data_IF_831985928272
#
_entry.id   IF_831985928272
#
_cell.length_a   1.000
_cell.length_b   1.000
_cell.length_c   1.000
_cell.angle_alpha   90.00
_cell.angle_beta   90.00
_cell.angle_gamma   90.00
#
_symmetry.space_group_name_H-M   'P 1'
#
loop_
_entity.id
_entity.type
_entity.pdbx_description
1 polymer ?
#
# COMPACT_ATOMS: atom_id res chain seq x y z
N UNK A 1 24.93 2.77 35.65
CA UNK A 1 23.90 3.08 35.29
C UNK A 1 24.05 4.31 34.48
N UNK A 2 22.72 4.44 33.81
CA UNK A 2 22.76 5.70 32.63
C UNK A 2 22.33 5.10 31.02
N UNK A 3 21.03 5.31 30.80
CA UNK A 3 20.96 5.44 29.45
C UNK A 3 19.30 4.41 28.94
N UNK A 4 18.24 4.97 29.66
CA UNK A 4 16.92 4.07 29.97
C UNK A 4 15.92 5.45 29.49
N UNK A 5 16.16 6.77 29.07
CA UNK A 5 15.34 7.78 29.62
C UNK A 5 15.02 8.49 28.67
N UNK A 6 15.64 8.65 27.28
CA UNK A 6 15.22 9.26 25.98
C UNK A 6 14.32 8.65 25.08
N UNK A 7 13.53 7.81 25.47
CA UNK A 7 12.31 7.27 24.79
C UNK A 7 11.15 7.49 24.85
N UNK A 8 10.70 8.05 25.69
CA UNK A 8 8.85 8.35 25.95
C UNK A 8 8.46 9.59 25.09
N UNK A 9 8.67 10.68 25.11
CA UNK A 9 8.32 11.64 24.70
C UNK A 9 7.76 11.88 23.19
N UNK A 10 8.61 11.28 22.33
CA UNK A 10 7.55 11.10 21.06
C UNK A 10 6.47 10.05 20.56
N UNK A 11 6.43 9.39 21.22
CA UNK A 11 4.81 8.51 21.63
C UNK A 11 3.65 9.36 21.84
N UNK A 12 4.15 10.41 22.42
CA UNK A 12 3.13 11.18 23.38
C UNK A 12 2.57 12.39 22.16
N UNK A 13 3.09 12.27 21.30
CA UNK A 13 2.23 13.27 20.55
C UNK A 13 1.69 12.95 18.78
N UNK A 14 1.81 11.26 19.05
CA UNK A 14 0.85 10.60 18.28
C UNK A 14 -0.46 10.39 17.61
N UNK A 15 -0.85 11.84 18.06
CA UNK A 15 -2.46 12.13 17.59
C UNK A 15 -3.42 11.65 18.31
N UNK A 16 -4.65 10.87 17.95
CA UNK A 16 -5.87 10.14 17.95
C UNK A 16 -5.26 8.25 18.48
N UNK A 17 -4.84 7.85 19.39
CA UNK A 17 -4.79 6.32 19.64
C UNK A 17 -5.01 5.54 18.60
N UNK A 18 -6.30 5.66 18.24
CA UNK A 18 -7.53 4.82 17.09
C UNK A 18 -8.18 5.56 16.47
N UNK A 19 -8.38 5.61 15.38
CA UNK A 19 -9.61 6.09 14.27
C UNK A 19 -9.69 5.16 13.68
N UNK A 20 -11.16 5.79 13.10
CA UNK A 20 -11.95 5.08 12.22
C UNK A 20 -11.01 4.40 10.55
N UNK A 21 -11.61 3.14 10.16
CA UNK A 21 -10.52 3.10 8.99
C UNK A 21 -11.06 4.30 7.71
N UNK A 22 -11.83 4.71 7.69
CA UNK A 22 -12.53 5.76 6.59
C UNK A 22 -11.47 6.82 7.21
N UNK A 23 -11.25 7.13 8.03
CA UNK A 23 -10.10 8.45 9.00
C UNK A 23 -8.85 8.17 8.47
N UNK A 24 -8.78 6.86 8.26
CA UNK A 24 -7.53 6.94 8.10
C UNK A 24 -6.98 6.79 6.77
N UNK A 25 -7.83 6.06 6.11
CA UNK A 25 -7.99 5.91 4.58
C UNK A 25 -7.78 7.62 3.87
N UNK A 26 -8.53 8.74 4.55
CA UNK A 26 -8.74 10.03 4.29
C UNK A 26 -7.61 10.82 4.37
N UNK A 27 -6.89 10.20 4.54
CA UNK A 27 -5.07 10.65 5.55
C UNK A 27 -4.27 10.56 4.47
N UNK A 28 -4.58 9.40 3.70
CA UNK A 28 -3.61 9.47 2.13
C UNK A 28 -4.47 10.11 1.44
N UNK A 29 -3.45 10.63 0.77
CA UNK A 29 -4.38 11.81 -0.45
C UNK A 29 -3.95 11.11 -1.89
N UNK A 30 -4.74 12.07 -3.12
CA UNK A 30 -4.24 11.23 -4.38
C UNK A 30 -3.03 11.97 -4.94
N UNK A 31 -2.16 10.92 -5.40
CA UNK A 31 -0.77 10.93 -5.88
C UNK A 31 0.13 11.00 -4.76
N UNK A 32 0.02 10.01 -3.48
CA UNK A 32 0.55 9.68 -2.19
C UNK A 32 1.41 8.64 -2.68
N UNK A 33 2.64 8.50 -2.48
CA UNK A 33 3.83 7.62 -2.11
C UNK A 33 3.53 6.46 -0.85
N UNK A 34 2.93 5.38 -0.98
CA UNK A 34 2.21 4.13 0.20
C UNK A 34 3.12 3.25 0.01
N UNK A 35 3.87 3.08 1.47
CA UNK A 35 4.68 1.67 1.24
C UNK A 35 3.42 0.72 2.09
N UNK A 36 3.29 -0.25 1.39
CA UNK A 36 2.14 -1.68 1.75
C UNK A 36 2.69 -2.47 1.89
N UNK A 37 3.13 -3.15 3.15
CA UNK A 37 3.71 -4.00 4.10
C UNK A 37 2.80 -5.36 3.96
N UNK A 38 3.74 -6.36 4.18
CA UNK A 38 3.04 -7.85 3.82
C UNK A 38 2.22 -8.81 3.19
N UNK A 39 1.90 -9.31 2.38
CA UNK A 39 1.53 -10.04 0.96
C UNK A 39 0.53 -10.73 1.23
N UNK A 40 0.18 -12.01 1.00
CA UNK A 40 -0.90 -12.99 0.62
C UNK A 40 -1.20 -13.15 2.22
N UNK A 41 -0.46 -12.77 3.34
CA UNK A 41 -0.57 -12.89 4.55
C UNK A 41 -0.25 -11.47 5.03
N UNK A 42 -1.21 -10.92 5.59
CA UNK A 42 -0.90 -9.80 6.51
C UNK A 42 -1.05 -8.38 5.83
N UNK A 43 -1.82 -8.50 4.32
CA UNK A 43 -1.85 -7.83 3.98
C UNK A 43 -2.76 -6.63 4.81
N UNK A 44 -3.01 -5.62 4.48
CA UNK A 44 -3.88 -4.14 4.38
C UNK A 44 -5.38 -3.90 3.25
N UNK A 45 -5.97 -5.27 3.28
CA UNK A 45 -6.62 -5.47 2.13
C UNK A 45 -7.84 -4.47 2.76
N UNK A 46 -8.17 -4.19 3.70
CA UNK A 46 -9.17 -3.76 4.43
C UNK A 46 -9.19 -1.83 3.98
N UNK A 47 -7.13 -1.57 4.50
CA UNK A 47 -7.23 0.02 3.83
C UNK A 47 -6.96 -0.01 2.28
N UNK A 48 -7.00 -1.20 1.53
CA UNK A 48 -6.81 -0.92 0.51
C UNK A 48 -8.00 -0.54 -0.57
N UNK A 49 -9.15 -1.60 -0.32
CA UNK A 49 -10.76 -1.52 -0.28
C UNK A 49 -10.95 0.05 -0.03
N UNK A 50 -11.05 0.55 1.25
CA UNK A 50 -11.15 1.52 1.77
C UNK A 50 -10.63 2.86 0.69
N UNK A 51 -9.67 2.88 0.29
CA UNK A 51 -8.91 4.11 -0.76
C UNK A 51 -9.57 3.76 -2.45
N UNK A 52 -10.12 2.31 -2.30
CA UNK A 52 -10.45 2.23 -3.53
C UNK A 52 -11.74 2.78 -3.41
N UNK A 53 -12.86 2.42 -2.67
CA UNK A 53 -13.86 2.92 -2.38
C UNK A 53 -13.93 4.49 -2.44
N UNK A 54 -13.09 5.56 -1.58
CA UNK A 54 -12.81 6.84 -1.64
C UNK A 54 -12.61 7.43 -3.17
N UNK A 55 -12.44 6.59 -4.10
CA UNK A 55 -11.98 6.91 -5.31
C UNK A 55 -10.18 7.86 -5.54
N UNK A 56 -9.54 6.83 -4.31
CA UNK A 56 -7.93 7.87 -4.76
C UNK A 56 -7.26 6.97 -6.16
N UNK A 57 -6.43 8.15 -6.54
CA UNK A 57 -6.04 8.30 -7.42
C UNK A 57 -4.40 8.27 -7.58
N UNK A 58 -3.74 7.89 -8.94
CA UNK A 58 -2.45 8.61 -8.86
C UNK A 58 -1.09 7.58 -7.75
N UNK A 59 -1.87 6.92 -6.84
CA UNK A 59 -1.02 6.44 -5.77
C UNK A 59 0.31 5.48 -6.51
N UNK A 60 1.74 5.89 -6.14
CA UNK A 60 2.77 5.19 -6.08
C UNK A 60 2.75 4.33 -4.71
N UNK A 61 2.79 3.13 -5.43
CA UNK A 61 2.70 2.01 -4.05
C UNK A 61 4.51 1.53 -3.76
N UNK A 62 4.96 1.26 -2.95
CA UNK A 62 6.46 0.89 -2.53
C UNK A 62 5.99 -0.41 -1.65
N UNK A 63 6.37 -1.96 -2.23
CA UNK A 63 5.92 -3.21 -1.58
C UNK A 63 7.28 -3.60 -1.00
N UNK A 64 7.36 -3.74 0.48
CA UNK A 64 8.29 -5.13 0.93
C UNK A 64 7.30 -6.09 1.88
N UNK A 65 7.73 -7.44 1.58
CA UNK A 65 8.73 -8.30 0.47
C UNK A 65 7.91 -8.35 -0.96
N UNK A 66 6.86 -7.97 -0.81
CA UNK A 66 6.45 -8.06 -2.47
C UNK A 66 4.97 -7.53 -2.13
N UNK A 67 3.69 -7.52 -3.15
CA UNK A 67 2.31 -7.51 -2.65
C UNK A 67 1.68 -8.56 -3.40
N UNK A 68 0.44 -8.18 -3.26
CA UNK A 68 -0.74 -9.52 -2.99
C UNK A 68 -2.36 -9.08 -3.30
N UNK A 69 -3.06 -9.37 -3.25
CA UNK A 69 -4.44 -9.11 -3.03
C UNK A 69 -4.70 -8.05 -3.08
N UNK A 70 -4.40 -7.08 -1.96
CA UNK A 70 -4.75 -5.75 -2.01
C UNK A 70 -4.28 -4.95 -2.91
N UNK A 71 -2.94 -5.21 -3.19
CA UNK A 71 -1.97 -3.89 -4.67
C UNK A 71 -2.25 -4.41 -5.45
N UNK A 72 -2.96 -5.50 -5.59
CA UNK A 72 -3.75 -6.14 -7.43
C UNK A 72 -5.08 -5.31 -7.18
N UNK A 73 -6.23 -5.60 -6.18
CA UNK A 73 -7.50 -4.52 -6.10
C UNK A 73 -7.07 -3.66 -6.28
N UNK A 74 -6.51 -2.42 -5.73
CA UNK A 74 -5.89 -1.14 -6.01
C UNK A 74 -5.46 -0.62 -7.65
N UNK A 75 -4.96 -1.57 -8.06
CA UNK A 75 -4.16 -1.37 -9.70
C UNK A 75 -5.50 -1.93 -10.19
N UNK A 76 -6.21 -2.57 -9.83
CA UNK A 76 -7.82 -3.10 -10.75
C UNK A 76 -8.88 -1.75 -10.52
N UNK A 77 -8.36 -1.07 -9.30
CA UNK A 77 -9.79 -0.18 -9.29
C UNK A 77 -9.29 1.11 -9.89
N UNK A 78 -8.03 1.26 -10.84
CA UNK A 78 -7.17 2.26 -11.45
C UNK A 78 -6.91 3.31 -10.80
N UNK A 79 -6.57 3.26 -9.17
CA UNK A 79 -6.27 3.90 -8.09
C UNK A 79 -4.64 3.77 -7.94
N UNK A 80 -3.64 3.11 -8.86
CA UNK A 80 -2.37 3.32 -9.15
C UNK A 80 -1.77 3.89 -9.89
N UNK A 81 -0.51 4.36 -10.13
CA UNK A 81 0.16 5.40 -11.27
C UNK A 81 1.56 4.85 -11.61
N UNK A 82 2.25 3.97 -10.20
CA UNK A 82 3.29 3.11 -10.24
C UNK A 82 3.10 2.66 -9.18
N UNK A 83 4.04 1.30 -9.70
CA UNK A 83 4.80 0.16 -8.20
C UNK A 83 6.36 0.12 -8.52
N UNK A 84 6.88 0.02 -7.23
CA UNK A 84 8.14 -0.32 -6.77
C UNK A 84 7.64 -1.96 -6.01
N UNK A 85 8.28 -3.10 -6.83
CA UNK A 85 7.89 -4.25 -5.95
C UNK A 85 8.52 -5.38 -6.65
N UNK A 86 9.41 -6.48 -5.95
CA UNK A 86 9.93 -7.40 -5.97
C UNK A 86 9.27 -8.19 -6.96
N UNK A 87 8.26 -8.50 -6.08
CA UNK A 87 6.85 -9.40 -7.09
C UNK A 87 5.38 -8.77 -6.86
N UNK A 88 4.57 -9.42 -7.68
CA UNK A 88 3.26 -8.81 -7.10
C UNK A 88 2.51 -10.30 -7.95
N UNK A 89 2.32 -11.28 -6.58
CA UNK A 89 1.39 -12.61 -6.94
C UNK A 89 0.42 -13.16 -5.85
N UNK A 90 -0.33 -13.77 -6.51
CA UNK A 90 -1.42 -14.70 -5.57
C UNK A 90 -1.59 -16.20 -5.08
N UNK A 91 0.24 -16.14 -4.82
CA UNK A 91 1.06 -17.22 -4.96
C UNK A 91 -0.26 -18.52 -5.16
N UNK A 92 -0.47 -19.82 -5.08
CA UNK A 92 -1.14 -20.63 -5.28
C UNK A 92 -2.76 -20.19 -6.36
N UNK A 93 -3.55 -19.30 -6.22
CA UNK A 93 -4.44 -18.74 -6.84
C UNK A 93 -3.55 -17.97 -8.19
N UNK A 94 -2.17 -17.93 -8.37
CA UNK A 94 -1.57 -17.63 -9.94
C UNK A 94 -1.17 -16.42 -9.78
N UNK A 95 -0.72 -15.64 -11.60
CA UNK A 95 -0.08 -14.75 -10.88
C UNK A 95 -1.44 -13.44 -10.72
N UNK A 96 -0.89 -12.04 -10.49
CA UNK A 96 -2.07 -11.53 -10.11
C UNK A 96 -2.40 -10.49 -11.48
N UNK A 97 -3.99 -10.55 -11.45
CA UNK A 97 -4.56 -10.36 -12.86
C UNK A 97 -4.19 -8.74 -13.53
N UNK A 98 -4.88 -8.02 -12.59
CA UNK A 98 -5.14 -6.73 -12.79
C UNK A 98 -3.64 -6.32 -13.17
N UNK A 99 -2.57 -6.22 -12.02
CA UNK A 99 -1.32 -5.94 -12.39
C UNK A 99 -0.37 -6.39 -13.76
N UNK A 100 -0.67 -7.26 -14.58
CA UNK A 100 -0.22 -7.83 -15.55
C UNK A 100 -0.98 -6.45 -16.67
N UNK A 101 -2.35 -7.11 -16.32
CA UNK A 101 -3.26 -6.15 -17.46
C UNK A 101 -2.92 -4.46 -17.73
N UNK A 102 -2.97 -4.31 -16.43
CA UNK A 102 -2.39 -2.77 -16.17
C UNK A 102 -1.52 -2.34 -17.02
N UNK A 103 -0.30 -3.13 -16.20
CA UNK A 103 1.30 -2.66 -16.89
C UNK A 103 1.39 -3.06 -18.36
N UNK A 104 0.24 -4.11 -18.59
CA UNK A 104 0.23 -4.37 -20.27
C UNK A 104 0.23 -3.08 -21.09
N UNK A 105 -1.14 -2.92 -20.62
CA UNK A 105 -1.84 -1.58 -21.28
C UNK A 105 -1.13 0.21 -20.94
N UNK A 106 0.11 -0.05 -20.82
CA UNK A 106 0.47 0.89 -19.90
C UNK A 106 -0.34 2.09 -19.09
N UNK A 107 -0.80 1.51 -18.22
CA UNK A 107 -1.87 2.67 -17.12
C UNK A 107 -1.18 2.71 -15.77
N UNK A 108 -0.13 1.49 -15.78
CA UNK A 108 0.81 1.39 -14.77
C UNK A 108 2.17 1.28 -14.71
N UNK A 109 3.37 2.31 -14.05
CA UNK A 109 4.22 2.14 -14.59
C UNK A 109 4.88 1.57 -13.25
N UNK A 110 6.30 0.34 -13.71
CA UNK A 110 6.97 -0.45 -13.10
C UNK A 110 8.43 0.31 -12.76
N UNK A 111 8.72 0.58 -11.64
CA UNK A 111 9.93 1.00 -11.50
C UNK A 111 11.03 -0.03 -10.80
N UNK A 112 12.06 -0.10 -11.53
CA UNK A 112 13.10 -1.28 -11.04
C UNK A 112 13.75 -0.33 -10.69
N UNK A 113 14.42 -0.38 -9.35
CA UNK A 113 15.82 0.36 -8.45
C UNK A 113 16.95 -0.76 -8.86
N UNK A 114 17.82 -0.52 -9.77
CA UNK A 114 19.06 -1.04 -10.16
C UNK A 114 20.45 -1.07 -9.05
#
# INVERSE_FOLDING_TARGET
MGGGQDMPEQIANLGPAFVSLEQAAALIPDGAEVALGGRMQMEPVALARALARLGRRGLRLVTAPGGGLGVDLLIGAGCVASVESPQIVLNEFGQAPNFRREVQAGSVRVLDQV
#
